data_IF_802850322915
#
_entry.id   IF_802850322915
#
_cell.length_a   1.000
_cell.length_b   1.000
_cell.length_c   1.000
_cell.angle_alpha   90.00
_cell.angle_beta   90.00
_cell.angle_gamma   90.00
#
_symmetry.space_group_name_H-M   'P 1'
#
loop_
_entity.id
_entity.type
_entity.pdbx_description
1 polymer ?
#
# COMPACT_ATOMS: atom_id res chain seq x y z
N UNK A 1 -11.18 3.99 -6.91
CA UNK A 1 -9.64 4.23 -7.33
C UNK A 1 -9.03 2.82 -7.55
N UNK A 2 -8.45 2.66 -9.15
CA UNK A 2 -8.02 1.83 -9.43
C UNK A 2 -6.32 1.65 -8.66
N UNK A 3 -6.24 1.10 -8.18
CA UNK A 3 -4.62 0.84 -7.31
C UNK A 3 -3.42 0.34 -7.84
N UNK A 4 -4.12 -1.02 -9.40
CA UNK A 4 -2.64 -1.49 -10.07
C UNK A 4 -1.85 -0.25 -10.71
N UNK A 5 -1.97 0.56 -10.97
CA UNK A 5 -1.25 1.72 -11.41
C UNK A 5 -0.08 1.88 -10.46
N UNK A 6 -0.38 2.19 -9.48
CA UNK A 6 0.43 2.79 -8.26
C UNK A 6 0.90 1.54 -7.31
N UNK A 7 0.25 0.15 -7.47
CA UNK A 7 1.28 -0.31 -6.35
C UNK A 7 1.49 -1.78 -7.06
N UNK A 8 2.89 -2.07 -7.01
CA UNK A 8 3.41 -3.19 -7.91
C UNK A 8 3.93 -4.34 -7.15
N UNK A 9 3.95 -5.35 -7.67
CA UNK A 9 4.31 -6.36 -6.98
C UNK A 9 5.24 -7.14 -7.80
N UNK A 10 6.92 -7.03 -7.65
CA UNK A 10 7.54 -7.52 -8.18
C UNK A 10 8.74 -8.69 -7.03
N UNK A 11 9.21 -9.88 -7.71
CA UNK A 11 9.83 -10.70 -6.84
C UNK A 11 11.41 -10.51 -6.17
N UNK A 12 12.09 -9.47 -7.31
CA UNK A 12 13.16 -8.92 -7.05
C UNK A 12 13.31 -7.76 -5.80
N UNK A 13 11.72 -6.98 -5.55
CA UNK A 13 11.34 -6.17 -4.71
C UNK A 13 10.99 -6.44 -3.28
N UNK A 14 11.58 -6.61 -2.14
CA UNK A 14 10.91 -6.66 -1.16
C UNK A 14 10.65 -7.82 -0.44
N UNK A 15 11.11 -9.34 -1.63
CA UNK A 15 10.80 -10.49 -1.80
C UNK A 15 9.42 -10.71 -2.03
N UNK A 16 8.78 -9.78 -3.04
CA UNK A 16 7.47 -9.74 -4.16
C UNK A 16 6.99 -9.42 -2.98
N UNK A 17 7.02 -8.23 -1.70
CA UNK A 17 5.60 -7.49 -1.18
C UNK A 17 5.53 -6.23 -2.16
N UNK A 18 3.57 -6.42 -1.95
CA UNK A 18 3.05 -4.66 -2.65
C UNK A 18 3.77 -3.81 -2.48
N UNK A 19 4.38 -3.15 -3.46
CA UNK A 19 5.24 -1.71 -2.72
C UNK A 19 4.72 -0.97 -3.89
N UNK A 20 4.77 0.23 -3.42
CA UNK A 20 4.60 1.61 -3.96
C UNK A 20 5.24 1.67 -5.39
N UNK A 21 4.72 1.93 -6.42
CA UNK A 21 5.10 2.07 -7.97
C UNK A 21 6.76 3.09 -7.70
N UNK A 22 7.84 2.35 -8.31
CA UNK A 22 9.07 2.77 -8.44
C UNK A 22 9.80 3.01 -6.87
N UNK A 23 8.89 2.50 -5.84
CA UNK A 23 10.00 2.58 -4.25
C UNK A 23 9.88 1.86 -3.59
N UNK A 24 10.77 1.51 -3.07
CA UNK A 24 10.95 0.20 -2.19
C UNK A 24 10.15 0.42 -0.70
N UNK A 25 8.82 0.91 -0.83
CA UNK A 25 8.07 1.41 0.34
C UNK A 25 7.04 0.53 -0.12
N UNK A 26 6.38 -0.84 0.95
CA UNK A 26 5.45 -1.98 0.79
C UNK A 26 4.43 -1.23 1.57
N UNK A 27 2.80 -1.30 1.01
CA UNK A 27 1.82 -1.55 1.35
C UNK A 27 1.95 -1.24 2.93
N UNK A 28 2.38 -2.53 3.58
CA UNK A 28 2.54 -3.01 4.95
C UNK A 28 3.53 -1.40 5.99
N UNK A 29 4.47 -1.39 4.84
CA UNK A 29 5.13 -0.31 5.41
C UNK A 29 3.96 1.42 5.80
N UNK A 30 3.69 1.72 5.22
CA UNK A 30 2.23 2.67 4.95
C UNK A 30 1.35 2.14 5.94
N UNK A 31 0.40 1.27 5.69
CA UNK A 31 -0.52 1.01 7.00
C UNK A 31 0.31 1.00 8.57
N UNK A 32 1.04 0.33 9.12
CA UNK A 32 2.04 0.31 10.03
C UNK A 32 2.58 2.08 10.57
N UNK A 33 2.69 2.50 9.65
CA UNK A 33 3.15 3.93 9.84
C UNK A 33 1.65 4.83 10.26
N UNK A 34 0.65 4.41 9.37
CA UNK A 34 -0.81 5.57 9.64
C UNK A 34 -1.69 4.69 10.81
N UNK A 35 -0.93 3.38 11.16
CA UNK A 35 -1.66 2.53 12.40
C UNK A 35 -0.79 2.87 13.72
N UNK A 36 0.17 3.18 13.45
CA UNK A 36 1.22 3.85 14.62
C UNK A 36 0.73 5.53 15.14
N UNK A 37 -0.31 5.75 14.21
CA UNK A 37 -0.81 7.22 14.64
C UNK A 37 0.24 8.82 13.75
N UNK A 38 0.70 7.80 12.75
CA UNK A 38 1.31 9.45 11.98
C UNK A 38 0.29 9.47 11.03
N UNK A 39 0.14 10.51 10.84
CA UNK A 39 -0.70 11.24 10.28
C UNK A 39 -0.18 11.23 8.38
N UNK A 40 -1.19 11.49 7.19
CA UNK A 40 -1.03 11.29 5.71
C UNK A 40 0.13 12.93 5.64
N UNK A 41 -0.15 13.48 6.00
CA UNK A 41 0.84 14.80 5.82
C UNK A 41 2.34 14.74 6.60
N UNK A 42 2.64 13.93 7.74
CA UNK A 42 3.99 13.71 8.42
C UNK A 42 4.53 12.59 6.66
N UNK A 43 3.47 11.46 6.70
CA UNK A 43 3.92 10.38 6.15
C UNK A 43 4.61 10.97 4.94
N UNK A 44 3.76 12.18 4.09
CA UNK A 44 4.34 12.77 2.87
C UNK A 44 5.30 14.07 3.17
N UNK A 45 5.50 14.21 4.54
CA UNK A 45 7.27 15.00 4.43
C UNK A 45 7.90 14.42 4.25
N UNK A 46 8.21 13.07 5.31
CA UNK A 46 9.05 12.29 5.70
C UNK A 46 9.38 11.11 4.69
N UNK A 47 8.47 10.96 3.56
CA UNK A 47 8.66 10.48 2.17
C UNK A 47 8.70 11.04 1.33
N UNK A 48 9.13 12.38 0.67
CA UNK A 48 8.74 13.15 -0.64
C UNK A 48 8.22 12.55 -1.74
N UNK A 49 8.35 11.38 -2.14
CA UNK A 49 8.44 10.81 -3.32
C UNK A 49 6.83 9.55 -3.05
N UNK A 50 6.67 9.55 -2.39
CA UNK A 50 4.91 9.16 -1.65
C UNK A 50 4.18 10.71 -2.19
N UNK A 51 3.18 10.10 -3.06
CA UNK A 51 1.96 10.85 -3.26
C UNK A 51 1.14 10.65 -2.37
N UNK A 52 -0.09 11.51 -2.29
CA UNK A 52 -1.09 11.15 -1.65
C UNK A 52 -1.82 10.35 -1.94
N UNK A 53 -2.17 10.51 -3.51
CA UNK A 53 -2.80 9.09 -4.26
C UNK A 53 -2.31 7.56 -4.08
N UNK A 54 -0.65 7.22 -3.94
CA UNK A 54 -0.20 6.24 -3.32
C UNK A 54 -0.55 5.90 -1.96
N UNK A 55 -0.73 6.71 -1.25
CA UNK A 55 -1.41 6.08 0.25
C UNK A 55 -3.03 5.76 0.22
N UNK A 56 -3.63 6.57 -0.72
CA UNK A 56 -4.97 6.19 -1.14
C UNK A 56 -5.07 4.78 -1.63
N UNK A 57 -4.20 4.08 -2.77
CA UNK A 57 -3.88 3.52 -3.19
C UNK A 57 -3.51 2.30 -2.33
N UNK A 58 -2.72 2.00 -1.61
CA UNK A 58 -2.23 1.16 -0.51
C UNK A 58 -3.14 1.00 0.53
N UNK A 59 -4.30 1.81 0.64
CA UNK A 59 -5.71 1.96 1.13
C UNK A 59 -6.63 0.55 0.52
N UNK A 60 -6.54 1.06 -0.76
CA UNK A 60 -7.57 0.84 -1.80
C UNK A 60 -6.96 -0.76 -1.90
N UNK A 61 -5.80 -1.30 -1.87
CA UNK A 61 -5.12 -2.23 -2.33
C UNK A 61 -5.51 -3.12 -1.17
N UNK A 62 -5.16 -2.71 0.03
CA UNK A 62 -5.44 -3.49 1.37
C UNK A 62 -7.13 -3.79 1.79
N UNK A 63 -8.16 -3.15 1.04
CA UNK A 63 -9.55 -3.35 1.11
C UNK A 63 -10.16 -4.33 0.54
N UNK A 64 -9.17 -4.84 -0.88
CA UNK A 64 -9.20 -4.75 -2.27
C UNK A 64 -9.14 -6.92 -1.76
N UNK A 65 -7.87 -6.69 -0.79
CA UNK A 65 -7.19 -8.17 -0.48
C UNK A 65 -7.74 -8.84 0.73
N UNK A 66 -8.48 -8.06 1.54
CA UNK A 66 -9.08 -8.38 3.24
C UNK A 66 -10.88 -8.94 2.36
N UNK A 67 -11.52 -8.15 1.04
CA UNK A 67 -12.25 -8.64 0.58
C UNK A 67 -12.33 -9.83 -0.21
N UNK A 68 -11.27 -10.34 -0.79
CA UNK A 68 -10.86 -11.23 -1.21
C UNK A 68 -10.54 -12.37 -0.30
N UNK A 69 -9.92 -12.20 0.64
CA UNK A 69 -9.85 -13.16 1.79
C UNK A 69 -11.03 -13.69 2.32
N UNK A 70 -12.02 -13.07 2.61
CA UNK A 70 -13.73 -13.69 2.90
C UNK A 70 -14.37 -13.60 1.87
N UNK A 71 -14.17 -13.06 0.35
CA UNK A 71 -14.58 -14.23 -0.56
C UNK A 71 -14.22 -15.60 -1.06
N UNK A 72 -12.94 -15.54 -1.12
CA UNK A 72 -12.39 -17.10 -1.52
C UNK A 72 -12.53 -18.18 -0.52
N UNK A 73 -13.53 -17.76 0.64
CA UNK A 73 -13.83 -18.77 2.03
C UNK A 73 -14.84 -19.02 1.74
N UNK A 74 -15.65 -18.78 0.92
CA UNK A 74 -17.36 -18.89 0.86
C UNK A 74 -17.43 -19.72 -0.57
N UNK A 75 -16.47 -20.57 -1.08
CA UNK A 75 -16.52 -21.59 -1.92
C UNK A 75 -16.35 -22.94 -1.56
#
# INVERSE_FOLDING_TARGET
MDYRERITIEPSTRGGKPCVRGLRITVTDVLDYLAGGMTPEQLLADFPDLTADDIRACLAFAADRERRLFSAAAA
#
